data_IF_319598977965
#
_entry.id   IF_319598977965
#
_cell.length_a   1.000
_cell.length_b   1.000
_cell.length_c   1.000
_cell.angle_alpha   90.00
_cell.angle_beta   90.00
_cell.angle_gamma   90.00
#
_symmetry.space_group_name_H-M   'P 1'
#
loop_
_entity.id
_entity.type
_entity.pdbx_description
1 polymer ?
#
# COMPACT_ATOMS: atom_id res chain seq x y z
N UNK A 1 -7.13 7.24 -19.00
CA UNK A 1 -6.77 7.40 -17.41
C UNK A 1 -6.96 5.76 -17.34
N UNK A 2 -6.05 5.33 -16.73
CA UNK A 2 -5.96 3.91 -16.19
C UNK A 2 -6.93 3.84 -14.99
N UNK A 3 -8.16 3.06 -15.13
CA UNK A 3 -9.23 2.79 -14.08
C UNK A 3 -9.26 1.26 -13.27
N UNK A 4 -8.16 0.46 -13.41
CA UNK A 4 -8.39 -0.77 -13.03
C UNK A 4 -6.86 -1.72 -13.27
N UNK A 5 -6.91 -2.62 -12.49
CA UNK A 5 -5.68 -3.29 -12.57
C UNK A 5 -4.95 -3.75 -13.96
N UNK A 6 -6.20 -4.05 -14.47
CA UNK A 6 -6.44 -4.92 -15.75
C UNK A 6 -5.28 -3.77 -16.65
N UNK A 7 -5.76 -2.97 -16.42
CA UNK A 7 -5.62 -1.52 -17.48
C UNK A 7 -4.10 -1.27 -17.04
N UNK A 8 -3.42 -1.19 -16.15
CA UNK A 8 -2.33 -1.55 -15.05
C UNK A 8 -1.39 -2.32 -15.75
N UNK A 9 -1.78 -3.57 -16.09
CA UNK A 9 -1.17 -5.06 -16.32
C UNK A 9 -0.94 -4.52 -18.01
N UNK A 10 -2.31 -4.00 -18.92
CA UNK A 10 -2.29 -3.88 -20.03
C UNK A 10 -1.07 -2.79 -20.69
N UNK A 11 -0.93 -1.35 -19.61
CA UNK A 11 0.10 -0.24 -19.76
C UNK A 11 1.04 -0.86 -19.56
N UNK A 12 1.47 -1.68 -18.69
CA UNK A 12 2.70 -2.38 -18.44
C UNK A 12 3.69 -3.23 -19.28
N UNK A 13 2.91 -4.21 -19.85
CA UNK A 13 2.78 -5.15 -21.31
C UNK A 13 3.71 -3.73 -22.52
N UNK A 14 2.49 -2.75 -22.73
CA UNK A 14 2.78 -2.43 -24.45
C UNK A 14 3.50 -0.55 -23.94
N UNK A 15 3.06 -0.15 -23.30
CA UNK A 15 3.68 1.49 -22.74
C UNK A 15 5.32 2.12 -21.65
N UNK A 16 4.97 0.86 -20.82
CA UNK A 16 6.17 0.89 -19.99
C UNK A 16 6.97 -0.54 -19.71
N UNK A 17 7.32 -1.68 -20.43
CA UNK A 17 7.58 -3.07 -20.40
C UNK A 17 9.16 -2.69 -20.50
N UNK A 18 9.93 -1.60 -20.81
CA UNK A 18 11.28 -2.65 -21.08
C UNK A 18 11.65 -1.12 -19.64
N UNK A 19 10.69 -0.61 -18.85
CA UNK A 19 11.46 0.05 -17.35
C UNK A 19 11.52 -0.69 -16.61
N UNK A 20 12.08 -1.03 -15.86
CA UNK A 20 12.71 -1.20 -14.18
C UNK A 20 11.37 -0.79 -13.19
N UNK A 21 10.67 -2.00 -13.14
CA UNK A 21 9.69 -1.89 -11.92
C UNK A 21 9.80 -1.92 -10.85
N UNK A 22 10.63 -3.27 -10.40
CA UNK A 22 10.80 -3.39 -9.17
C UNK A 22 12.30 -3.58 -8.88
N UNK A 23 13.21 -3.28 -7.49
CA UNK A 23 14.47 -3.55 -6.93
C UNK A 23 14.23 -4.33 -5.57
N UNK A 24 14.87 -4.63 -5.28
CA UNK A 24 15.45 -5.39 -3.77
C UNK A 24 16.48 -6.13 -3.72
N UNK A 25 16.91 -6.29 -2.52
CA UNK A 25 18.25 -6.75 -2.17
C UNK A 25 18.19 -8.00 -2.09
N UNK A 26 18.96 -8.97 -2.96
CA UNK A 26 18.82 -10.48 -3.23
C UNK A 26 19.63 -10.71 -2.35
N UNK A 27 19.41 -11.97 -0.87
CA UNK A 27 20.44 -12.11 0.08
C UNK A 27 21.81 -12.69 -0.63
N UNK A 28 20.59 -14.00 -1.56
CA UNK A 28 21.66 -15.42 -1.83
C UNK A 28 22.84 -14.81 -3.37
N UNK A 29 22.47 -13.61 -3.63
CA UNK A 29 23.57 -13.02 -4.49
C UNK A 29 23.72 -12.06 -4.30
N UNK A 30 24.08 -11.32 -2.67
CA UNK A 30 24.66 -10.27 -2.27
C UNK A 30 24.81 -9.53 -2.86
N UNK A 31 23.44 -8.78 -3.62
CA UNK A 31 23.34 -7.91 -4.78
C UNK A 31 22.48 -7.19 -5.28
N UNK A 32 21.79 -6.38 -5.78
CA UNK A 32 20.27 -5.69 -6.32
C UNK A 32 20.16 -6.55 -6.89
N UNK A 33 18.69 -6.86 -7.39
CA UNK A 33 17.94 -8.10 -8.42
C UNK A 33 16.71 -6.56 -8.44
N UNK A 34 16.72 -7.00 -9.82
CA UNK A 34 15.44 -5.88 -10.35
C UNK A 34 14.45 -6.72 -11.25
N UNK A 35 13.77 -6.08 -11.21
CA UNK A 35 12.67 -6.86 -12.47
C UNK A 35 12.22 -5.68 -13.24
N UNK A 36 11.93 -6.04 -14.63
CA UNK A 36 11.13 -5.02 -15.58
C UNK A 36 10.11 -5.44 -15.58
N UNK A 37 8.47 -4.02 -15.72
CA UNK A 37 7.46 -3.88 -16.64
C UNK A 37 7.18 -5.38 -17.37
N UNK A 38 7.57 -5.65 -18.20
CA UNK A 38 7.00 -6.74 -18.74
C UNK A 38 7.03 -8.28 -18.38
N UNK A 39 8.36 -8.66 -17.50
CA UNK A 39 8.19 -9.57 -16.88
C UNK A 39 7.20 -9.58 -15.48
N UNK A 40 7.32 -8.58 -14.88
CA UNK A 40 6.29 -8.15 -14.19
C UNK A 40 5.08 -8.53 -14.38
N UNK A 41 4.02 -7.96 -15.75
CA UNK A 41 3.06 -8.47 -16.45
C UNK A 41 2.98 -10.21 -16.44
N UNK A 42 4.03 -10.75 -16.93
CA UNK A 42 4.13 -12.08 -16.86
C UNK A 42 3.63 -12.82 -16.04
N UNK A 43 4.47 -12.29 -14.70
CA UNK A 43 4.25 -12.97 -13.60
C UNK A 43 2.86 -13.04 -12.70
N UNK A 44 2.20 -11.97 -12.97
CA UNK A 44 0.64 -11.64 -12.64
C UNK A 44 0.02 -12.35 -13.78
N UNK A 45 -0.17 -12.55 -14.84
CA UNK A 45 -0.35 -13.31 -15.67
C UNK A 45 -0.60 -15.15 -15.07
N UNK A 46 0.94 -15.64 -14.53
CA UNK A 46 1.28 -16.68 -14.67
C UNK A 46 0.46 -17.21 -12.93
N UNK A 47 0.24 -16.03 -12.28
CA UNK A 47 -0.44 -15.67 -10.60
C UNK A 47 -1.90 -16.23 -11.03
N UNK A 48 -2.40 -15.41 -12.22
CA UNK A 48 -3.90 -15.88 -12.18
C UNK A 48 -4.45 -16.84 -13.05
N UNK A 49 -3.33 -17.77 -13.88
CA UNK A 49 -3.12 -18.75 -13.97
C UNK A 49 -3.17 -20.34 -13.45
N UNK A 50 -2.02 -19.73 -12.23
CA UNK A 50 -2.32 -20.79 -10.92
C UNK A 50 -3.41 -20.65 -9.86
N UNK A 51 -4.51 -19.45 -10.25
CA UNK A 51 -5.66 -19.50 -9.29
C UNK A 51 -6.92 -20.23 -10.04
N UNK A 52 -6.50 -19.93 -11.05
CA UNK A 52 -7.74 -20.68 -12.69
C UNK A 52 -7.24 -22.03 -12.46
N UNK A 53 -6.05 -22.66 -12.19
CA UNK A 53 -5.43 -23.97 -12.33
C UNK A 53 -6.14 -25.00 -11.00
N UNK A 54 -5.96 -24.30 -10.18
CA UNK A 54 -6.01 -24.75 -8.52
C UNK A 54 -7.85 -25.02 -7.90
N UNK A 55 -8.41 -23.76 -8.12
CA UNK A 55 -9.87 -23.20 -7.52
C UNK A 55 -10.77 -23.32 -8.69
N UNK A 56 -10.46 -22.83 -9.84
CA UNK A 56 -11.60 -22.75 -10.75
C UNK A 56 -12.11 -21.63 -11.17
N UNK A 57 -13.47 -21.21 -10.84
CA UNK A 57 -14.05 -19.92 -10.68
C UNK A 57 -13.43 -19.13 -9.12
N UNK A 58 -13.09 -18.30 -9.30
CA UNK A 58 -12.40 -17.32 -8.05
C UNK A 58 -13.12 -16.10 -8.01
N UNK A 59 -13.57 -15.82 -8.48
CA UNK A 59 -14.16 -14.56 -8.56
C UNK A 59 -15.44 -14.30 -6.90
N UNK A 60 -14.76 -13.38 -6.07
CA UNK A 60 -15.53 -13.18 -4.98
C UNK A 60 -14.91 -14.11 -3.64
N UNK A 61 -13.39 -15.19 -3.89
CA UNK A 61 -13.42 -16.20 -3.37
C UNK A 61 -11.99 -15.44 -2.42
N UNK A 62 -11.80 -15.41 -0.98
CA UNK A 62 -10.74 -14.71 -0.62
C UNK A 62 -9.61 -15.71 -0.46
N UNK A 63 -8.24 -14.93 -1.31
CA UNK A 63 -6.93 -15.02 -1.10
C UNK A 63 -6.29 -14.46 0.09
N UNK A 64 -5.72 -14.82 1.09
CA UNK A 64 -5.08 -14.48 2.17
C UNK A 64 -3.50 -14.10 2.13
N UNK A 65 -2.95 -12.94 2.46
CA UNK A 65 -1.34 -12.96 2.00
C UNK A 65 -0.92 -12.60 3.83
N UNK A 66 -0.41 -13.56 3.96
CA UNK A 66 0.73 -13.73 5.29
C UNK A 66 2.27 -13.71 4.74
N UNK A 67 3.18 -12.40 4.16
CA UNK A 67 4.25 -12.66 4.29
C UNK A 67 4.85 -11.03 4.10
N UNK A 68 6.18 -11.06 4.46
CA UNK A 68 6.98 -9.78 4.43
C UNK A 68 6.70 -9.45 2.98
N UNK A 69 7.42 -8.16 2.86
CA UNK A 69 7.34 -7.10 1.65
C UNK A 69 7.66 -7.61 0.68
N UNK A 70 7.78 -8.32 -0.41
CA UNK A 70 8.99 -9.02 -1.27
C UNK A 70 8.42 -8.43 -2.84
N UNK A 71 8.69 -9.17 -3.61
CA UNK A 71 8.01 -8.74 -5.28
C UNK A 71 7.26 -9.67 -5.66
N UNK A 72 7.16 -11.32 -4.73
CA UNK A 72 6.04 -12.38 -4.87
C UNK A 72 5.05 -11.64 -4.28
N UNK A 73 5.01 -10.63 -3.34
CA UNK A 73 3.74 -10.39 -2.21
C UNK A 73 3.04 -9.66 -3.59
N UNK A 74 3.89 -8.81 -4.06
CA UNK A 74 2.97 -7.80 -4.98
C UNK A 74 2.45 -8.60 -6.14
N UNK A 75 2.93 -9.43 -6.67
CA UNK A 75 2.56 -10.61 -7.96
C UNK A 75 1.15 -11.06 -7.40
N UNK A 76 1.16 -11.86 -5.83
CA UNK A 76 0.07 -12.28 -5.20
C UNK A 76 -1.03 -11.33 -4.73
N UNK A 77 -0.49 -10.12 -4.36
CA UNK A 77 -2.15 -9.35 -4.00
C UNK A 77 -2.23 -8.75 -5.41
N UNK A 78 -1.70 -8.12 -6.43
CA UNK A 78 -2.60 -7.73 -7.17
C UNK A 78 -2.95 -8.63 -8.43
N UNK A 79 -2.26 -9.86 -8.72
CA UNK A 79 -2.98 -10.68 -9.35
C UNK A 79 -3.93 -11.48 -8.86
N UNK A 80 -4.10 -11.75 -7.61
CA UNK A 80 -5.46 -11.75 -7.25
C UNK A 80 -6.65 -11.10 -7.51
N UNK A 81 -6.58 -9.95 -7.69
CA UNK A 81 -7.67 -9.04 -7.58
C UNK A 81 -7.78 -9.13 -9.47
N UNK A 82 -6.38 -9.22 -10.26
CA UNK A 82 -6.77 -9.19 -11.44
C UNK A 82 -7.77 -10.51 -12.20
N UNK A 83 -7.29 -12.00 -11.41
CA UNK A 83 -8.44 -12.92 -11.61
C UNK A 83 -9.78 -12.79 -10.89
N UNK A 84 -10.43 -11.60 -10.23
CA UNK A 84 -11.21 -11.86 -9.80
C UNK A 84 -11.81 -11.77 -8.47
N UNK A 85 -10.69 -12.33 -7.47
CA UNK A 85 -10.39 -13.13 -6.39
C UNK A 85 -10.67 -11.48 -5.12
N UNK A 86 -10.84 -11.89 -4.20
CA UNK A 86 -10.36 -10.77 -3.20
C UNK A 86 -9.64 -11.21 -2.21
N UNK A 87 -8.44 -9.91 -2.26
CA UNK A 87 -7.13 -10.04 -1.27
C UNK A 87 -7.41 -9.39 -0.17
N UNK A 88 -6.56 -10.50 0.61
CA UNK A 88 -6.60 -10.49 2.32
C UNK A 88 -5.11 -10.57 2.65
N UNK A 89 -4.22 -9.15 2.80
CA UNK A 89 -3.46 -9.25 3.25
C UNK A 89 -3.41 -8.93 4.50
N UNK A 90 -2.55 -9.77 5.20
CA UNK A 90 -2.42 -9.67 6.88
C UNK A 90 -1.30 -9.63 7.16
N UNK A 91 -1.26 -8.24 8.87
CA UNK A 91 0.07 -8.12 9.60
C UNK A 91 0.54 -9.23 9.99
N UNK A 92 1.85 -9.55 9.25
CA UNK A 92 2.89 -10.66 9.82
C UNK A 92 3.31 -10.25 11.41
N UNK A 93 2.58 -9.50 12.22
CA UNK A 93 3.43 -8.72 13.55
C UNK A 93 2.51 -9.19 14.26
N UNK A 94 1.04 -9.64 13.81
CA UNK A 94 -0.07 -10.03 15.19
C UNK A 94 0.42 -11.10 15.49
N UNK A 95 -0.37 -12.09 16.63
CA UNK A 95 -0.50 -13.14 17.32
C UNK A 95 -1.15 -14.44 16.27
N UNK A 96 -1.17 -15.26 17.05
CA UNK A 96 -1.61 -16.00 16.82
C UNK A 96 -4.06 -15.76 16.59
N UNK A 97 -4.30 -15.41 18.28
CA UNK A 97 -5.53 -15.04 18.54
C UNK A 97 -5.99 -13.79 17.19
N UNK A 98 -5.20 -13.22 16.93
CA UNK A 98 -5.90 -11.84 15.70
C UNK A 98 -5.67 -12.41 14.42
N UNK A 99 -4.60 -13.41 14.16
CA UNK A 99 -4.34 -13.92 12.82
C UNK A 99 -5.56 -14.87 12.20
N UNK A 100 -5.60 -15.88 13.27
CA UNK A 100 -7.15 -16.89 13.60
C UNK A 100 -8.16 -16.55 12.97
N UNK A 101 -8.13 -15.25 14.06
CA UNK A 101 -10.03 -15.21 14.03
C UNK A 101 -10.18 -14.01 12.44
N UNK A 102 -8.76 -13.19 12.05
CA UNK A 102 -8.84 -12.82 10.68
C UNK A 102 -9.54 -13.92 9.59
N UNK A 103 -7.85 -14.94 9.48
CA UNK A 103 -8.75 -15.99 8.94
C UNK A 103 -9.98 -16.42 8.62
N UNK A 104 -10.80 -16.55 9.98
CA UNK A 104 -11.99 -17.21 10.49
C UNK A 104 -12.98 -16.31 9.79
N UNK A 105 -13.26 -15.72 9.92
CA UNK A 105 -13.31 -14.43 9.36
C UNK A 105 -13.86 -14.31 7.71
N UNK A 106 -12.69 -13.87 7.10
CA UNK A 106 -12.26 -14.05 5.55
C UNK A 106 -12.54 -15.34 4.85
N UNK A 107 -12.36 -16.87 5.99
CA UNK A 107 -12.84 -18.30 4.88
C UNK A 107 -12.03 -18.28 4.16
N UNK A 108 -10.57 -17.97 3.46
CA UNK A 108 -10.02 -18.08 2.57
C UNK A 108 -9.96 -19.24 2.00
N UNK A 109 -9.80 -19.24 0.63
CA UNK A 109 -9.33 -20.53 -0.21
C UNK A 109 -8.13 -20.85 -0.66
N UNK A 110 -6.87 -19.88 -0.09
CA UNK A 110 -5.35 -20.10 -0.59
C UNK A 110 -4.92 -18.86 0.90
N UNK A 111 -4.01 -19.58 1.18
CA UNK A 111 -3.11 -18.72 2.33
C UNK A 111 -2.07 -18.84 1.86
N UNK A 112 -1.55 -17.47 1.23
CA UNK A 112 0.32 -17.61 0.69
C UNK A 112 0.81 -17.22 1.87
N UNK A 113 2.58 -17.76 2.07
CA UNK A 113 3.24 -17.52 2.90
C UNK A 113 4.60 -17.35 3.14
N UNK A 114 5.78 -17.07 3.06
CA UNK A 114 6.97 -16.73 3.11
C UNK A 114 7.67 -17.89 4.27
N UNK A 115 7.00 -18.35 4.86
CA UNK A 115 6.92 -19.33 6.15
C UNK A 115 7.93 -18.81 7.00
N UNK A 116 7.77 -17.31 7.37
CA UNK A 116 8.17 -16.77 8.83
C UNK A 116 6.97 -16.76 9.51
N UNK A 117 5.73 -16.98 9.53
CA UNK A 117 5.10 -17.22 10.39
C UNK A 117 4.60 -18.47 11.01
N UNK A 118 4.24 -19.13 9.86
CA UNK A 118 4.10 -20.72 10.10
C UNK A 118 5.58 -21.08 10.84
N UNK A 119 6.76 -20.66 10.73
CA UNK A 119 7.69 -21.04 11.80
C UNK A 119 7.80 -20.38 12.83
N UNK A 120 7.10 -19.44 13.46
CA UNK A 120 6.68 -19.33 14.48
C UNK A 120 5.18 -19.55 15.18
N UNK A 121 4.25 -20.06 14.42
CA UNK A 121 3.15 -20.67 14.96
C UNK A 121 2.58 -22.21 14.09
N UNK A 122 2.89 -22.77 14.80
CA UNK A 122 2.84 -24.11 13.98
C UNK A 122 1.22 -24.51 13.45
N UNK A 123 0.54 -23.71 14.91
CA UNK A 123 -0.99 -24.04 15.12
C UNK A 123 -1.43 -23.43 13.46
N UNK A 124 -0.88 -22.32 12.81
CA UNK A 124 -1.13 -22.24 11.03
C UNK A 124 -1.03 -23.25 10.71
N UNK A 125 -0.24 -24.25 10.25
CA UNK A 125 -0.04 -25.29 9.64
C UNK A 125 -0.98 -26.40 10.25
N UNK A 126 -1.18 -26.34 11.25
CA UNK A 126 -2.56 -27.46 11.75
C UNK A 126 -3.93 -26.92 11.72
N UNK A 127 -4.33 -25.96 11.51
CA UNK A 127 -5.01 -25.13 11.24
C UNK A 127 -5.96 -25.48 9.67
N UNK A 128 -4.86 -24.75 8.46
CA UNK A 128 -4.71 -24.21 7.49
C UNK A 128 -3.96 -25.29 6.17
N UNK A 129 -3.17 -26.54 6.81
CA UNK A 129 -2.25 -26.56 6.33
C UNK A 129 -2.60 -27.24 4.70
N UNK A 130 -4.05 -27.55 4.59
CA UNK A 130 -4.06 -28.31 2.69
C UNK A 130 -4.15 -27.07 2.17
N UNK A 131 -4.45 -25.62 2.74
CA UNK A 131 -4.88 -24.50 2.04
C UNK A 131 -3.81 -23.57 1.77
N UNK A 132 -2.33 -23.64 2.57
CA UNK A 132 -1.29 -22.97 2.75
C UNK A 132 -0.72 -23.07 1.28
N UNK A 133 0.32 -21.95 0.40
CA UNK A 133 1.12 -22.19 -0.48
C UNK A 133 2.19 -21.08 -0.15
N UNK A 134 3.29 -21.67 -0.67
CA UNK A 134 4.42 -20.89 -0.88
C UNK A 134 4.23 -19.38 -1.86
N UNK A 135 4.67 -18.33 -1.44
CA UNK A 135 4.41 -17.07 -2.14
C UNK A 135 4.80 -17.32 -3.91
N UNK A 136 5.75 -17.82 -4.14
CA UNK A 136 6.78 -18.35 -5.58
C UNK A 136 5.75 -19.42 -6.01
N UNK A 137 4.35 -20.15 -5.55
CA UNK A 137 3.57 -20.58 -6.30
C UNK A 137 3.55 -20.71 -8.06
N UNK A 138 3.20 -19.25 -7.93
CA UNK A 138 2.93 -19.12 -9.58
C UNK A 138 4.00 -18.88 -10.80
N UNK A 139 5.31 -19.37 -10.15
CA UNK A 139 6.22 -19.66 -11.27
C UNK A 139 6.43 -21.12 -12.08
N UNK A 140 5.61 -21.81 -11.32
CA UNK A 140 5.69 -22.96 -11.51
C UNK A 140 4.27 -23.09 -13.31
N UNK A 141 3.89 -21.82 -13.49
CA UNK A 141 2.91 -21.68 -14.39
C UNK A 141 2.97 -20.54 -15.62
N UNK A 142 2.35 -21.58 -16.84
CA UNK A 142 2.65 -20.13 -18.09
C UNK A 142 1.88 -19.21 -17.22
N UNK A 143 1.91 -18.22 -18.47
CA UNK A 143 1.09 -17.01 -18.13
C UNK A 143 -0.28 -17.25 -18.81
N UNK A 144 -1.52 -16.82 -18.27
CA UNK A 144 -2.32 -16.84 -18.81
C UNK A 144 -2.79 -15.73 -19.86
N UNK A 145 -3.31 -16.27 -21.17
CA UNK A 145 -3.56 -15.29 -22.37
C UNK A 145 -4.59 -14.65 -22.56
N UNK A 146 -5.70 -15.23 -21.75
CA UNK A 146 -6.78 -14.89 -22.06
C UNK A 146 -7.38 -14.14 -20.63
N UNK A 147 -6.70 -13.14 -20.22
CA UNK A 147 -6.98 -12.41 -18.47
C UNK A 147 -7.94 -11.30 -19.34
N UNK A 148 -8.98 -10.84 -18.78
CA UNK A 148 -9.77 -9.91 -19.32
C UNK A 148 -10.35 -9.10 -18.00
N UNK A 149 -10.75 -8.22 -18.39
CA UNK A 149 -10.90 -6.99 -16.93
C UNK A 149 -12.04 -7.65 -16.31
N UNK A 150 -12.39 -7.84 -15.14
CA UNK A 150 -13.44 -7.86 -14.04
C UNK A 150 -14.80 -7.23 -14.43
N UNK A 151 -15.47 -7.61 -14.87
CA UNK A 151 -16.80 -7.07 -15.52
C UNK A 151 -17.49 -5.93 -14.19
N UNK A 152 -17.59 -5.85 -13.11
CA UNK A 152 -17.95 -5.09 -12.13
C UNK A 152 -16.68 -4.46 -11.21
N UNK A 153 -15.91 -3.11 -11.23
CA UNK A 153 -14.98 -2.77 -10.80
C UNK A 153 -15.48 -2.00 -9.40
N UNK A 154 -17.03 -2.21 -8.83
CA UNK A 154 -17.70 -1.74 -7.59
C UNK A 154 -17.67 -3.00 -6.96
N UNK A 155 -16.97 -4.35 -7.34
CA UNK A 155 -17.49 -5.54 -6.90
C UNK A 155 -16.12 -5.51 -5.24
N UNK A 156 -16.24 -5.83 -4.52
CA UNK A 156 -15.27 -6.33 -3.28
C UNK A 156 -13.69 -6.14 -4.16
N UNK A 157 -12.59 -6.12 -3.88
CA UNK A 157 -11.46 -6.76 -4.61
C UNK A 157 -10.37 -6.81 -3.26
N UNK A 158 -10.37 -5.93 -1.63
CA UNK A 158 -9.66 -6.08 -0.88
C UNK A 158 -10.51 -6.03 0.51
N UNK A 159 -9.90 -6.66 0.98
CA UNK A 159 -10.08 -6.68 2.80
C UNK A 159 -9.10 -6.32 3.42
N UNK A 160 -8.77 -5.48 3.92
CA UNK A 160 -7.83 -4.74 4.94
C UNK A 160 -8.17 -4.56 6.31
N UNK A 161 -7.43 -5.06 7.09
CA UNK A 161 -7.43 -4.93 8.87
C UNK A 161 -6.85 -3.63 8.91
N UNK A 162 -7.81 -3.00 9.75
CA UNK A 162 -7.40 -2.33 10.47
C UNK A 162 -7.57 -2.44 12.09
N UNK A 163 -6.78 -1.51 13.13
CA UNK A 163 -6.92 -1.71 14.66
C UNK A 163 -8.11 -1.00 14.82
N UNK A 164 -9.01 -1.94 15.18
CA UNK A 164 -10.39 -1.42 15.51
C UNK A 164 -10.38 -0.61 17.49
N UNK A 165 -11.07 0.38 17.39
CA UNK A 165 -11.21 0.74 18.41
C UNK A 165 -11.21 0.14 19.77
N UNK A 166 -12.36 -0.75 19.23
CA UNK A 166 -13.34 -1.81 20.34
C UNK A 166 -12.31 -3.39 20.56
N UNK A 167 -11.27 -3.64 20.20
CA UNK A 167 -10.18 -4.58 20.22
C UNK A 167 -10.17 -4.92 19.49
N UNK A 168 -10.91 -5.36 18.89
CA UNK A 168 -10.63 -6.34 17.57
C UNK A 168 -10.76 -5.64 15.86
N UNK A 169 -9.99 -6.07 15.38
CA UNK A 169 -9.61 -5.72 13.81
C UNK A 169 -10.84 -5.89 13.04
N UNK A 170 -11.53 -4.50 12.67
CA UNK A 170 -11.98 -4.22 10.99
C UNK A 170 -11.45 -4.99 9.89
N UNK A 171 -12.60 -5.55 9.27
CA UNK A 171 -12.20 -5.90 8.02
C UNK A 171 -12.48 -4.43 6.87
N UNK A 172 -12.28 -3.70 6.33
CA UNK A 172 -12.48 -2.83 5.48
C UNK A 172 -12.53 -2.91 4.01
N UNK A 173 -13.68 -3.16 3.63
CA UNK A 173 -14.11 -3.46 2.01
C UNK A 173 -13.72 -2.55 0.89
N UNK A 174 -12.56 -2.76 0.62
CA UNK A 174 -12.33 -1.81 -0.76
C UNK A 174 -12.88 -2.83 -2.08
N UNK A 175 -13.09 -1.45 -3.05
CA UNK A 175 -13.37 -1.68 -4.60
C UNK A 175 -12.13 -1.37 -5.49
N UNK A 176 -11.93 -2.01 -6.55
CA UNK A 176 -11.10 -1.47 -7.39
C UNK A 176 -11.42 -0.02 -8.08
N UNK A 177 -12.51 0.54 -8.01
CA UNK A 177 -13.44 2.02 -7.96
C UNK A 177 -13.29 2.65 -7.02
N UNK A 178 -13.04 2.05 -5.71
CA UNK A 178 -12.54 2.59 -4.82
C UNK A 178 -10.96 2.91 -4.63
N UNK A 179 -9.91 2.12 -4.74
CA UNK A 179 -8.58 2.36 -5.51
C UNK A 179 -8.12 2.82 -6.50
N UNK A 180 -8.75 3.18 -7.53
CA UNK A 180 -8.50 3.93 -8.68
C UNK A 180 -9.04 5.34 -8.83
N UNK A 181 -10.29 5.70 -7.95
CA UNK A 181 -10.75 7.16 -7.98
C UNK A 181 -9.60 7.63 -6.87
N UNK A 182 -9.32 7.28 -5.53
CA UNK A 182 -8.12 7.51 -4.77
C UNK A 182 -6.59 8.22 -5.73
N UNK A 183 -6.56 7.79 -7.04
CA UNK A 183 -5.19 7.64 -7.63
C UNK A 183 -4.53 9.46 -7.69
N UNK A 184 -5.82 10.08 -7.93
CA UNK A 184 -5.33 11.67 -8.45
C UNK A 184 -4.23 12.05 -7.07
N UNK A 185 -4.78 11.70 -5.76
CA UNK A 185 -4.39 11.84 -4.64
C UNK A 185 -2.80 11.80 -4.04
N UNK A 186 -2.76 10.87 -4.86
CA UNK A 186 -1.02 10.25 -4.88
C UNK A 186 -0.67 10.13 -6.68
N UNK A 187 -1.28 11.00 -7.23
CA UNK A 187 -0.40 11.70 -8.60
C UNK A 187 -0.24 13.31 -8.71
N UNK A 188 -0.86 13.91 -8.34
CA UNK A 188 -1.29 15.02 -8.46
C UNK A 188 -0.73 15.76 -7.24
N UNK A 189 0.22 15.52 -6.08
CA UNK A 189 1.06 16.07 -5.59
C UNK A 189 2.53 16.23 -6.24
N UNK A 190 2.94 14.91 -7.13
CA UNK A 190 4.30 14.99 -8.15
C UNK A 190 4.30 16.10 -8.79
N UNK A 191 3.42 17.02 -9.06
CA UNK A 191 3.69 18.18 -9.68
C UNK A 191 4.33 19.71 -9.03
N UNK A 192 3.67 19.32 -7.80
CA UNK A 192 4.30 19.84 -6.37
C UNK A 192 6.26 19.74 -6.55
N UNK A 193 6.69 18.60 -6.49
CA UNK A 193 7.58 17.92 -6.19
C UNK A 193 8.33 18.46 -7.83
N UNK A 194 7.85 17.99 -8.71
CA UNK A 194 8.46 18.57 -10.38
C UNK A 194 9.00 20.20 -9.91
N UNK A 195 8.27 20.78 -9.18
CA UNK A 195 8.59 22.85 -9.31
C UNK A 195 9.42 22.69 -8.64
N UNK A 196 9.55 22.21 -7.35
CA UNK A 196 10.42 22.18 -6.63
C UNK A 196 11.64 21.99 -6.95
N UNK A 197 11.95 20.51 -7.10
CA UNK A 197 13.45 20.02 -7.63
C UNK A 197 13.80 20.25 -8.47
N UNK A 198 13.29 20.61 -9.61
CA UNK A 198 13.38 20.85 -11.37
C UNK A 198 13.43 18.79 -12.05
N UNK A 199 12.77 18.58 -11.11
CA UNK A 199 12.97 16.75 -11.85
C UNK A 199 12.43 16.28 -13.03
N UNK A 200 12.77 16.17 -14.33
CA UNK A 200 12.18 15.11 -15.13
C UNK A 200 11.69 13.82 -14.62
N UNK A 201 10.45 13.89 -14.11
CA UNK A 201 9.65 12.81 -13.30
C UNK A 201 9.46 11.19 -13.96
N UNK A 202 10.25 11.28 -15.22
CA UNK A 202 10.25 9.67 -15.93
C UNK A 202 11.13 8.98 -15.57
N UNK A 203 11.73 9.37 -14.54
CA UNK A 203 13.13 8.59 -14.62
C UNK A 203 13.29 8.23 -12.92
N UNK A 204 12.63 8.45 -11.89
CA UNK A 204 12.87 8.69 -10.34
C UNK A 204 12.12 7.02 -9.63
N UNK A 205 12.78 6.90 -8.83
CA UNK A 205 12.85 6.11 -8.17
C UNK A 205 11.87 5.81 -6.48
N UNK A 206 11.31 5.11 -5.60
CA UNK A 206 10.75 5.09 -4.42
C UNK A 206 11.24 4.00 -3.88
N UNK A 207 11.60 4.38 -2.55
CA UNK A 207 11.73 3.36 -1.42
C UNK A 207 10.53 3.01 -0.85
N UNK A 208 9.93 1.90 -1.13
CA UNK A 208 9.11 1.55 -0.17
C UNK A 208 9.40 0.53 1.05
N UNK A 209 9.53 0.78 2.12
CA UNK A 209 9.62 0.35 3.69
C UNK A 209 8.60 0.53 4.48
N UNK A 210 7.29 0.54 4.20
CA UNK A 210 6.30 0.35 4.88
C UNK A 210 5.59 -0.71 4.34
N UNK A 211 4.84 -1.36 4.91
CA UNK A 211 4.17 -2.93 4.99
C UNK A 211 2.86 -2.91 4.71
N UNK A 212 3.21 -3.78 3.10
CA UNK A 212 2.53 -3.83 2.24
C UNK A 212 1.08 -4.23 2.63
N UNK A 213 0.91 -4.36 3.50
CA UNK A 213 -0.44 -5.18 4.38
C UNK A 213 -1.25 -3.57 4.83
N UNK A 214 -0.82 -2.16 4.71
CA UNK A 214 -1.28 -0.89 4.75
C UNK A 214 -1.48 -0.40 3.83
N UNK A 215 -2.62 0.45 3.61
CA UNK A 215 -3.57 0.69 2.40
C UNK A 215 -2.65 1.61 2.25
N UNK A 216 -1.53 2.71 2.44
CA UNK A 216 -0.26 3.58 2.05
C UNK A 216 0.47 2.87 1.31
N UNK A 217 1.01 1.68 1.67
CA UNK A 217 2.35 1.00 0.53
C UNK A 217 1.61 0.32 -0.69
N UNK A 218 -0.10 -0.15 -0.90
CA UNK A 218 -0.86 -0.37 -1.53
C UNK A 218 -0.77 0.68 -2.90
N UNK A 219 -1.13 1.55 -2.55
CA UNK A 219 -1.79 2.64 -3.39
C UNK A 219 -0.35 3.37 -3.64
N UNK A 220 0.75 3.32 -3.15
CA UNK A 220 1.53 3.85 -3.52
C UNK A 220 2.43 2.88 -4.89
N UNK A 221 2.15 1.78 -4.37
CA UNK A 221 2.67 0.64 -5.72
C UNK A 221 1.48 0.60 -6.80
N UNK A 222 0.42 0.76 -6.85
CA UNK A 222 -0.54 0.95 -7.88
C UNK A 222 -0.12 2.30 -8.35
N UNK A 223 -0.09 3.59 -8.48
CA UNK A 223 0.06 4.38 -8.61
C UNK A 223 0.95 4.56 -9.77
N UNK A 224 2.51 3.91 -8.73
CA UNK A 224 4.02 3.82 -9.82
C UNK A 224 4.17 3.08 -10.86
N UNK A 225 2.69 2.22 -10.76
CA UNK A 225 2.64 0.89 -11.65
C UNK A 225 1.86 1.71 -12.69
N UNK A 226 1.12 2.62 -12.55
CA UNK A 226 0.21 3.90 -13.48
C UNK A 226 1.44 4.38 -14.54
N UNK A 227 1.69 5.45 -13.68
CA UNK A 227 3.20 5.88 -14.38
C UNK A 227 4.46 5.75 -14.55
N UNK A 228 4.97 4.10 -14.37
CA UNK A 228 6.01 3.44 -14.82
C UNK A 228 7.35 3.91 -13.88
N UNK A 229 7.35 4.62 -12.88
CA UNK A 229 7.89 4.51 -11.79
C UNK A 229 8.46 3.48 -11.65
N UNK A 230 9.74 3.51 -10.74
CA UNK A 230 10.58 2.20 -10.07
C UNK A 230 10.50 2.33 -8.86
N UNK A 231 10.10 1.34 -8.24
CA UNK A 231 10.24 1.39 -6.89
C UNK A 231 11.10 -0.03 -6.05
N UNK A 232 11.50 0.05 -5.47
CA UNK A 232 12.83 -0.32 -4.33
C UNK A 232 12.10 -0.86 -3.09
N UNK A 233 11.99 -2.13 -3.12
CA UNK A 233 11.37 -2.82 -2.18
C UNK A 233 12.33 -3.13 -0.64
N UNK A 234 12.34 -2.29 0.39
CA UNK A 234 13.03 -2.83 1.33
C UNK A 234 12.03 -3.37 2.24
N UNK A 235 12.41 -4.83 2.23
CA UNK A 235 11.86 -5.92 3.03
C UNK A 235 11.61 -6.55 4.34
N UNK A 236 12.80 -5.87 4.80
CA UNK A 236 13.26 -5.75 6.19
C UNK A 236 13.81 -4.28 7.08
N UNK A 237 12.88 -3.76 7.95
CA UNK A 237 13.83 -2.76 8.39
C UNK A 237 15.11 -3.06 8.98
N UNK A 238 15.38 -3.43 9.15
CA UNK A 238 16.49 -3.92 10.00
C UNK A 238 17.77 -4.10 9.22
N UNK A 239 17.23 -4.19 7.63
CA UNK A 239 18.16 -4.05 6.79
C UNK A 239 18.15 -2.55 5.99
N UNK A 240 17.16 -1.74 6.71
CA UNK A 240 16.94 -0.09 5.81
C UNK A 240 18.16 0.53 5.29
N UNK A 241 19.08 0.60 6.08
CA UNK A 241 20.16 1.45 5.69
C UNK A 241 21.19 0.65 4.39
N UNK A 242 20.96 0.05 4.55
CA UNK A 242 21.52 -1.18 3.38
C UNK A 242 21.01 -1.17 2.37
N UNK A 243 19.76 -1.88 2.21
CA UNK A 243 18.37 -1.30 1.12
C UNK A 243 18.53 0.09 0.24
N UNK A 244 18.35 1.09 1.09
CA UNK A 244 18.55 2.42 0.92
C UNK A 244 20.04 2.51 0.26
N UNK A 245 21.20 2.45 0.69
CA UNK A 245 22.51 2.42 0.25
C UNK A 245 22.59 1.75 -0.92
N UNK A 246 22.18 0.74 -0.98
CA UNK A 246 22.32 -0.26 -2.23
C UNK A 246 21.70 -0.09 -3.46
N UNK A 247 20.03 0.72 -3.72
CA UNK A 247 19.09 1.32 -4.33
C UNK A 247 18.98 2.74 -4.23
N UNK A 248 19.57 3.74 -5.13
CA UNK A 248 19.01 4.92 -5.04
C UNK A 248 17.65 5.04 -4.97
N UNK A 249 17.44 6.06 -4.44
CA UNK A 249 16.00 6.22 -4.30
C UNK A 249 15.85 7.59 -3.86
N UNK A 250 15.07 8.58 -4.35
CA UNK A 250 14.70 9.92 -4.43
C UNK A 250 13.62 9.86 -3.45
N UNK A 251 12.06 9.41 -3.46
CA UNK A 251 11.01 9.45 -2.71
C UNK A 251 11.08 8.52 -1.78
N UNK A 252 11.00 8.30 -0.57
CA UNK A 252 10.38 7.57 0.16
C UNK A 252 9.26 7.86 1.09
N UNK A 253 8.19 6.99 1.09
CA UNK A 253 6.99 7.27 2.28
C UNK A 253 7.50 6.54 3.63
N UNK A 254 7.19 8.04 5.06
CA UNK A 254 7.85 7.94 6.03
C UNK A 254 6.37 7.79 7.01
N UNK A 255 7.17 6.90 8.24
CA UNK A 255 6.32 7.30 9.34
C UNK A 255 7.06 8.16 10.47
N UNK A 256 6.41 8.40 11.72
CA UNK A 256 7.79 9.07 12.16
C UNK A 256 8.64 8.54 13.09
N UNK A 257 8.64 7.35 13.28
CA UNK A 257 10.07 6.63 13.95
C UNK A 257 11.04 6.55 12.80
N UNK A 258 10.87 6.27 11.18
CA UNK A 258 11.82 6.03 10.22
C UNK A 258 12.48 7.49 10.23
N UNK A 259 11.53 8.98 9.94
CA UNK A 259 11.97 9.94 9.55
C UNK A 259 12.80 10.78 10.94
N UNK A 260 12.37 10.22 12.01
CA UNK A 260 13.78 10.55 13.73
C UNK A 260 14.70 9.69 12.95
N UNK A 261 15.06 7.99 12.38
CA UNK A 261 16.33 7.52 11.99
C UNK A 261 16.72 8.46 11.17
N UNK A 262 16.18 9.26 9.97
CA UNK A 262 16.89 9.51 9.19
C UNK A 262 17.64 10.95 9.18
N UNK A 263 16.81 12.07 10.27
CA UNK A 263 16.88 12.82 10.55
C UNK A 263 17.96 13.06 11.60
N UNK A 264 18.04 11.77 12.55
CA UNK A 264 19.16 11.87 13.29
C UNK A 264 20.78 11.99 12.48
N UNK A 265 20.75 10.88 11.32
CA UNK A 265 21.35 11.25 10.34
C UNK A 265 21.98 12.61 9.46
N UNK A 266 21.08 12.98 9.27
CA UNK A 266 21.13 14.06 8.41
C UNK A 266 21.75 15.17 9.41
N UNK A 267 21.14 15.38 10.59
CA UNK A 267 22.06 16.28 11.59
C UNK A 267 23.26 15.83 11.92
N UNK A 268 23.70 15.05 12.33
CA UNK A 268 25.06 14.12 11.86
C UNK A 268 26.01 14.42 10.82
N UNK A 269 25.82 15.18 9.73
CA UNK A 269 26.34 15.64 8.43
C UNK A 269 25.96 13.95 7.44
N UNK A 270 25.84 12.64 8.13
CA UNK A 270 25.93 11.53 7.60
C UNK A 270 24.67 11.14 6.22
N UNK A 271 24.62 12.57 5.61
CA UNK A 271 23.24 12.27 4.21
C UNK A 271 23.98 11.96 3.18
N UNK A 272 25.61 11.25 3.11
CA UNK A 272 25.74 10.22 2.23
C UNK A 272 24.69 9.36 2.38
N UNK A 273 24.52 8.51 3.60
CA UNK A 273 23.67 6.93 3.40
C UNK A 273 22.63 6.86 2.74
N UNK A 274 21.78 8.45 2.92
CA UNK A 274 20.73 8.29 2.01
C UNK A 274 20.84 8.15 0.58
N UNK A 275 21.76 8.11 0.04
CA UNK A 275 21.79 7.87 -1.59
C UNK A 275 20.85 8.31 -2.37
N UNK A 276 20.64 9.74 -2.56
CA UNK A 276 19.78 10.32 -3.45
C UNK A 276 18.55 10.85 -2.55
N UNK A 277 17.91 9.92 -1.51
CA UNK A 277 16.89 10.70 -1.08
C UNK A 277 16.64 12.11 -0.60
N UNK A 278 15.56 12.46 -1.09
CA UNK A 278 15.59 14.04 -1.16
C UNK A 278 14.13 14.56 -1.12
N UNK A 279 12.45 13.38 -1.07
CA UNK A 279 11.27 14.01 -1.01
C UNK A 279 11.03 12.65 0.07
N UNK A 280 10.22 13.25 1.00
CA UNK A 280 9.89 12.71 2.04
C UNK A 280 8.49 13.11 2.15
N UNK A 281 7.19 11.98 1.89
CA UNK A 281 5.91 11.98 1.78
C UNK A 281 5.55 11.45 3.47
N UNK A 282 5.08 11.94 4.58
CA UNK A 282 5.21 12.03 6.02
C UNK A 282 3.51 11.86 6.01
N UNK A 283 3.32 10.40 6.71
CA UNK A 283 1.64 10.07 6.34
C UNK A 283 1.55 8.99 7.78
N UNK A 284 0.17 8.36 7.48
CA UNK A 284 -0.18 7.63 8.71
C UNK A 284 0.00 8.00 10.65
N UNK A 285 0.57 9.37 10.88
CA UNK A 285 0.97 10.03 11.96
C UNK A 285 0.85 11.44 12.02
N UNK A 286 0.59 12.14 13.65
CA UNK A 286 1.21 13.46 13.24
C UNK A 286 2.62 13.28 13.16
N UNK A 287 3.65 14.03 13.18
CA UNK A 287 5.04 14.60 12.67
C UNK A 287 5.59 15.57 13.20
N UNK A 288 6.94 16.09 14.03
CA UNK A 288 7.41 16.80 15.01
C UNK A 288 7.27 17.91 14.22
N UNK A 289 6.61 18.82 13.87
CA UNK A 289 6.98 20.45 13.35
C UNK A 289 8.25 21.19 13.22
N UNK A 290 8.85 20.77 14.37
CA UNK A 290 10.58 21.17 14.09
C UNK A 290 11.28 20.30 13.14
N UNK A 291 11.26 18.60 13.51
CA UNK A 291 11.76 17.98 12.57
C UNK A 291 11.65 18.10 11.42
N UNK A 292 10.00 18.56 10.86
CA UNK A 292 10.13 18.95 9.26
C UNK A 292 10.53 19.92 9.08
N UNK A 293 10.50 21.48 9.60
CA UNK A 293 11.45 22.66 9.50
C UNK A 293 13.03 21.80 9.47
N UNK A 294 13.19 21.18 10.13
CA UNK A 294 14.66 21.28 9.74
C UNK A 294 15.24 20.33 8.29
N UNK A 295 14.53 19.45 8.90
CA UNK A 295 14.41 18.33 6.80
C UNK A 295 14.34 19.45 5.67
N UNK A 296 13.44 20.38 5.78
CA UNK A 296 13.13 21.41 5.01
C UNK A 296 14.66 22.38 4.82
N UNK A 297 15.06 23.06 5.61
CA UNK A 297 16.04 23.92 5.87
C UNK A 297 17.24 22.77 5.15
N UNK A 298 17.24 21.62 5.24
CA UNK A 298 18.63 20.56 4.93
C UNK A 298 18.57 20.11 3.75
N UNK A 299 17.19 20.89 2.97
CA UNK A 299 17.28 20.75 1.47
C UNK A 299 16.12 19.22 0.89
N UNK A 300 15.77 18.76 2.16
CA UNK A 300 14.21 18.18 1.96
C UNK A 300 13.00 18.69 1.04
N UNK A 301 12.52 17.90 0.21
CA UNK A 301 10.84 18.08 0.38
C UNK A 301 10.11 17.65 1.42
N UNK A 302 9.21 18.56 2.13
CA UNK A 302 8.45 17.36 2.61
C UNK A 302 6.97 17.78 2.50
N UNK A 303 6.53 16.85 2.32
CA UNK A 303 4.72 16.63 2.25
C UNK A 303 4.02 15.55 2.91
N UNK A 304 3.06 16.08 4.30
CA UNK A 304 2.48 15.50 4.60
C UNK A 304 1.17 15.12 3.91
N UNK A 305 0.89 13.79 4.17
CA UNK A 305 -0.78 13.48 3.99
C UNK A 305 -1.48 12.57 4.96
N UNK A 306 -2.76 12.85 5.15
CA UNK A 306 -3.70 12.44 6.01
C UNK A 306 -4.58 11.40 5.04
N UNK A 307 -5.00 10.41 5.46
CA UNK A 307 -5.88 9.52 5.23
C UNK A 307 -6.03 8.16 5.58
N UNK A 308 -7.17 7.48 5.71
CA UNK A 308 -7.43 6.09 6.33
C UNK A 308 -7.51 5.16 5.56
N UNK A 309 -7.77 4.31 5.96
CA UNK A 309 -7.79 2.77 5.42
C UNK A 309 -9.51 2.69 4.55
N UNK A 310 -9.86 3.28 5.26
CA UNK A 310 -11.45 3.41 4.85
C UNK A 310 -11.58 4.51 3.59
N UNK A 311 -10.97 5.39 3.05
CA UNK A 311 -10.72 6.32 2.13
C UNK A 311 -9.92 6.08 0.75
N UNK A 312 -9.25 4.72 1.17
CA UNK A 312 -8.29 4.34 0.34
C UNK A 312 -6.64 5.33 0.43
N UNK A 313 -6.95 6.05 1.65
CA UNK A 313 -5.24 6.82 1.82
C UNK A 313 -6.13 7.62 1.42
N UNK A 314 -6.98 8.50 0.64
CA UNK A 314 -7.16 9.91 0.19
C UNK A 314 -7.58 10.42 1.55
N UNK A 315 -7.35 11.85 1.66
CA UNK A 315 -7.67 12.56 1.91
C UNK A 315 -7.32 14.32 2.32
N UNK A 316 -6.26 14.25 2.90
CA UNK A 316 -5.47 15.81 2.53
C UNK A 316 -4.07 15.75 2.26
N UNK A 317 -3.52 16.46 1.85
CA UNK A 317 -2.26 16.81 1.01
C UNK A 317 -2.12 17.81 1.02
N UNK A 318 -0.58 18.56 2.19
CA UNK A 318 0.46 19.67 2.22
C UNK A 318 2.10 19.36 1.69
N UNK A 319 1.77 20.29 0.68
CA UNK A 319 3.05 20.45 -0.02
C UNK A 319 4.00 21.63 0.23
N UNK A 320 3.35 22.42 1.37
CA UNK A 320 3.71 23.60 1.15
C UNK A 320 5.54 23.67 1.85
N UNK A 321 5.94 24.20 1.53
CA UNK A 321 7.66 24.21 2.12
C UNK A 321 7.60 25.65 3.14
N UNK A 322 6.37 26.17 3.56
CA UNK A 322 6.85 27.25 4.79
C UNK A 322 6.27 26.77 5.84
N UNK A 323 6.81 27.42 6.98
CA UNK A 323 6.73 26.78 8.10
C UNK A 323 5.28 26.65 8.80
N UNK A 324 5.02 27.99 8.41
CA UNK A 324 3.83 28.22 9.43
C UNK A 324 2.14 27.25 8.54
N UNK A 325 2.75 26.18 7.86
CA UNK A 325 1.93 24.93 7.18
C UNK A 325 1.81 23.77 8.02
N UNK A 326 3.37 23.42 9.01
CA UNK A 326 3.51 22.53 9.42
C UNK A 326 3.20 21.60 10.30
N UNK A 327 1.62 22.31 11.00
CA UNK A 327 0.85 21.94 11.35
C UNK A 327 -0.16 21.59 11.08
N UNK A 328 -0.51 21.73 9.21
CA UNK A 328 -1.20 21.81 8.86
C UNK A 328 -1.59 20.21 7.77
N UNK A 329 -2.36 19.73 7.54
CA UNK A 329 -2.18 18.43 6.72
C UNK A 329 -2.33 19.14 5.22
N UNK A 330 -2.69 20.20 5.30
CA UNK A 330 -2.99 21.16 4.01
C UNK A 330 -4.56 21.09 3.17
N UNK A 331 -4.51 20.84 1.78
CA UNK A 331 -5.75 21.16 1.35
C UNK A 331 -6.22 19.43 1.07
N UNK A 332 -7.94 19.62 0.94
CA UNK A 332 -8.57 18.82 0.41
C UNK A 332 -8.72 18.34 -0.55
N UNK A 333 -8.38 16.52 -1.21
CA UNK A 333 -8.47 16.00 -2.58
C UNK A 333 -9.79 16.75 -2.96
N UNK A 334 -10.09 16.55 -4.23
CA UNK A 334 -10.96 17.04 -5.28
C UNK A 334 -11.84 15.66 -5.27
N UNK A 335 -11.32 14.34 -5.16
CA UNK A 335 -11.74 13.10 -4.89
C UNK A 335 -13.12 13.13 -4.28
N UNK A 336 -13.27 13.42 -3.11
CA UNK A 336 -14.47 13.64 -2.31
C UNK A 336 -14.67 15.00 -1.88
N UNK A 337 -16.03 14.86 -1.72
CA UNK A 337 -16.86 16.17 -1.31
C UNK A 337 -16.19 16.06 0.46
N UNK A 338 -16.15 17.28 0.82
CA UNK A 338 -16.04 17.62 2.41
C UNK A 338 -16.40 18.15 3.34
N UNK A 339 -17.14 18.04 4.83
CA UNK A 339 -17.72 18.93 5.72
C UNK A 339 -17.22 18.36 6.59
N UNK A 340 -17.33 19.61 7.86
CA UNK A 340 -17.02 19.76 9.20
C UNK A 340 -18.34 19.17 9.36
N UNK A 341 -18.42 18.35 10.46
CA UNK A 341 -19.21 18.06 11.03
C UNK A 341 -18.96 18.06 13.13
N UNK A 342 -19.69 18.88 14.10
CA UNK A 342 -19.10 18.98 14.99
C UNK A 342 -17.58 18.85 15.15
N UNK A 343 -16.93 18.89 14.48
CA UNK A 343 -15.43 19.22 14.20
C UNK A 343 -15.01 17.70 14.12
N UNK A 344 -15.92 17.06 13.44
CA UNK A 344 -15.23 15.97 12.65
C UNK A 344 -15.40 16.06 11.14
N UNK A 345 -14.30 15.47 10.56
CA UNK A 345 -14.25 15.63 9.24
C UNK A 345 -14.70 14.49 8.39
N UNK A 346 -15.96 14.90 7.69
CA UNK A 346 -16.43 13.80 7.05
C UNK A 346 -16.69 13.94 5.47
N UNK A 347 -16.51 12.73 4.76
CA UNK A 347 -16.10 12.34 3.59
C UNK A 347 -17.24 12.02 2.60
N UNK A 348 -17.25 12.30 1.52
CA UNK A 348 -18.40 11.62 0.78
C UNK A 348 -17.75 11.56 -0.60
N UNK A 349 -17.42 9.98 -1.62
CA UNK A 349 -16.88 9.88 -2.84
C UNK A 349 -16.64 8.50 -3.23
N UNK A 350 -16.01 8.07 -4.39
CA UNK A 350 -16.05 7.13 -5.09
C UNK A 350 -14.54 6.61 -4.02
N UNK A 351 -13.85 7.24 -3.02
CA UNK A 351 -12.49 6.80 -2.35
C UNK A 351 -13.27 5.68 -1.24
N UNK A 352 -14.52 5.95 -0.36
CA UNK A 352 -14.33 5.61 0.44
C UNK A 352 -15.34 4.22 0.38
N UNK A 353 -14.41 3.44 1.57
CA UNK A 353 -14.88 2.06 1.45
C UNK A 353 -16.37 1.11 1.29
N UNK A 354 -16.29 -0.02 0.75
CA UNK A 354 -17.78 -0.66 0.72
C UNK A 354 -18.35 -0.71 2.09
N UNK A 355 -17.69 -0.69 3.29
CA UNK A 355 -17.89 -0.85 4.41
C UNK A 355 -17.11 -1.60 5.23
N UNK A 356 -17.48 -2.66 6.73
CA UNK A 356 -17.01 -3.15 6.98
C UNK A 356 -17.27 -4.46 7.13
N UNK A 357 -16.23 -5.58 6.83
CA UNK A 357 -16.81 -7.06 6.13
C UNK A 357 -17.20 -7.59 7.38
N UNK A 358 -18.21 -8.57 7.06
CA UNK A 358 -19.50 -8.73 7.89
C UNK A 358 -19.33 -8.32 9.26
N UNK A 359 -19.55 -6.85 9.34
CA UNK A 359 -20.02 -6.04 10.24
C UNK A 359 -20.91 -4.71 10.15
N UNK A 360 -22.15 -4.92 9.48
CA UNK A 360 -23.22 -3.79 9.07
C UNK A 360 -23.62 -2.73 10.12
N UNK A 361 -23.63 -3.15 11.63
CA UNK A 361 -23.51 -2.41 12.55
C UNK A 361 -22.29 -1.20 12.80
N UNK A 362 -21.10 -1.97 12.96
CA UNK A 362 -19.91 -0.79 12.73
C UNK A 362 -19.98 -0.16 11.36
N UNK A 363 -20.42 -0.70 10.35
CA UNK A 363 -20.82 0.18 9.16
C UNK A 363 -21.65 1.36 9.28
N UNK A 364 -22.39 1.11 9.75
CA UNK A 364 -23.78 2.15 10.09
C UNK A 364 -23.46 3.18 11.18
N UNK A 365 -22.60 3.13 11.75
CA UNK A 365 -21.67 3.97 12.77
C UNK A 365 -21.12 4.62 11.92
N UNK A 366 -20.27 4.57 10.97
CA UNK A 366 -19.21 5.35 10.03
C UNK A 366 -19.69 6.00 8.72
N UNK A 367 -21.24 5.49 8.41
CA UNK A 367 -21.44 5.37 7.08
C UNK A 367 -22.78 5.72 6.85
N UNK A 368 -23.34 7.10 6.98
CA UNK A 368 -24.51 7.58 6.80
C UNK A 368 -25.37 7.43 5.89
N UNK A 369 -26.99 7.29 5.85
CA UNK A 369 -27.78 7.13 4.44
C UNK A 369 -26.94 7.74 3.27
N UNK A 370 -26.17 8.67 3.29
CA UNK A 370 -26.05 9.72 2.49
C UNK A 370 -24.66 9.30 1.65
N UNK A 371 -24.42 8.08 2.25
CA UNK A 371 -22.94 7.70 1.86
C UNK A 371 -21.83 9.03 2.37
N UNK A 372 -21.82 9.38 3.95
CA UNK A 372 -21.14 10.47 4.34
C UNK A 372 -20.34 9.41 5.24
N UNK A 373 -19.10 9.05 4.97
CA UNK A 373 -17.71 8.82 5.78
C UNK A 373 -17.50 9.41 6.85
N UNK A 374 -17.76 9.43 8.44
CA UNK A 374 -17.22 10.04 9.32
C UNK A 374 -15.75 9.68 10.13
N UNK A 375 -15.33 10.01 9.71
CA UNK A 375 -13.83 10.41 10.30
C UNK A 375 -14.02 10.41 11.99
N UNK A 376 -13.53 9.22 13.17
CA UNK A 376 -13.21 9.54 14.34
C UNK A 376 -12.61 10.81 14.51
N UNK A 377 -13.20 11.66 15.80
CA UNK A 377 -11.95 13.07 15.86
C UNK A 377 -10.95 12.83 16.32
N UNK A 378 -9.77 13.20 15.55
CA UNK A 378 -8.31 13.20 16.02
C UNK A 378 -8.03 14.22 17.51
N UNK A 379 -9.24 14.59 18.11
CA UNK A 379 -9.96 14.91 19.52
C UNK A 379 -10.43 14.07 20.40
N UNK A 380 -10.50 12.61 20.19
CA UNK A 380 -10.95 11.86 20.63
C UNK A 380 -9.60 10.99 21.53
N UNK A 381 -9.58 10.89 22.64
CA UNK A 381 -8.20 10.57 23.49
C UNK A 381 -7.88 9.09 23.54
N UNK A 382 -8.98 8.52 22.94
CA UNK A 382 -8.84 6.95 22.53
C UNK A 382 -8.04 6.64 21.33
N UNK A 383 -8.19 7.45 20.66
CA UNK A 383 -7.36 7.54 18.99
C UNK A 383 -6.00 7.42 18.79
N UNK A 384 -5.19 8.56 19.92
CA UNK A 384 -3.99 9.01 19.94
C UNK A 384 -2.91 8.02 21.35
N UNK A 385 -3.06 7.02 20.55
CA UNK A 385 -2.06 5.47 20.85
C UNK A 385 -1.18 5.00 20.55
#
# INVERSE_FOLDING_TARGET
MITSLYQSLCNMETNIADRVALRWYDEEKQGVAEVHYAQYAQDLRRFVAFLRAEYGDVRGKRVAILARNSYQYVICMYGTVIAGAVAVPLNLGKDWDAISYELGLTEPVCILQDGEFAEREPALAETYGSILKPMDVFAAYEPAEDVTEVEDLSALAFIMFTSGTTGRSKGVMLSQKNLFSAMPAFLDPFDDVKKYTGWNTDEFSSLSALPMFHISAMTSLVSWSITGHSINLCNNLKYFYRDLGAMHSEVMAVVPVLLKSIYSDVMKGRRDRLNGLCVLTCGAAMFDPKILSDMMEKGFFVAQMYGLTETCGDGAWNSSQEAKYLTSVGHVDLSCEYKLDDGELCMRGNPIMLGYYKDPEGTAEVIDACLLYTSPSPRDPKTSR
#
